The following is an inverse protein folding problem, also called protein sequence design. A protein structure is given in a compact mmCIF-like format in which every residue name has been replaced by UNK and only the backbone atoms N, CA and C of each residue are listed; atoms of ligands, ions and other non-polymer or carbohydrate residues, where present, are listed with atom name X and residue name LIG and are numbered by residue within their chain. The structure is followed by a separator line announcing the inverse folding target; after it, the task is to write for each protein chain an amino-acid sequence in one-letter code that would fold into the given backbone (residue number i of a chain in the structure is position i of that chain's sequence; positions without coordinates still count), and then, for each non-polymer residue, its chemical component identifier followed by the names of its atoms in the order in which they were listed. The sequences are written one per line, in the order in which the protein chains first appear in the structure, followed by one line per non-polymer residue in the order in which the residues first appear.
data_IF_774102048556
#
_entry.id   IF_774102048556
#
_cell.length_a   1.000
_cell.length_b   1.000
_cell.length_c   1.000
_cell.angle_alpha   90.00
_cell.angle_beta   90.00
_cell.angle_gamma   90.00
#
_symmetry.space_group_name_H-M   'P 1'
#
loop_
_entity.id
_entity.type
_entity.pdbx_description
1 polymer ?
#
# COMPACT_ATOMS: atom_id res chain seq x y z
N UNK A 1 -5.27 35.30 19.93
CA UNK A 1 -4.38 36.21 19.72
C UNK A 1 -3.38 36.10 18.65
N UNK A 2 -2.44 35.80 20.00
CA UNK A 2 -0.61 35.69 20.01
C UNK A 2 -0.84 33.98 19.13
N UNK A 3 -0.95 33.23 19.42
CA UNK A 3 -0.86 32.02 19.17
C UNK A 3 -1.78 31.61 17.51
N UNK A 4 -2.12 32.20 17.28
CA UNK A 4 -2.85 32.72 15.60
C UNK A 4 -1.45 33.14 14.81
N UNK A 5 -1.06 34.38 15.18
CA UNK A 5 0.40 34.83 14.99
C UNK A 5 1.77 33.50 14.72
N UNK A 6 1.51 33.20 16.15
CA UNK A 6 2.43 31.72 15.53
C UNK A 6 2.39 30.81 14.73
N UNK A 7 1.32 30.55 14.48
CA UNK A 7 1.06 29.17 13.22
C UNK A 7 0.96 30.23 12.57
N UNK A 8 1.08 31.35 12.24
CA UNK A 8 0.99 32.02 10.27
C UNK A 8 2.72 31.42 10.18
N UNK A 9 3.42 32.23 11.22
CA UNK A 9 5.32 32.25 10.85
C UNK A 9 5.24 30.86 10.68
N UNK A 10 5.03 29.77 11.99
CA UNK A 10 6.09 28.84 11.91
C UNK A 10 4.67 27.35 11.63
N UNK A 11 3.75 27.54 10.70
CA UNK A 11 2.95 26.68 11.04
C UNK A 11 2.56 25.57 11.75
N UNK A 12 0.87 24.85 11.54
CA UNK A 12 0.56 23.90 12.77
C UNK A 12 1.61 22.71 13.05
N UNK A 13 0.96 22.01 13.58
CA UNK A 13 1.84 20.78 14.06
C UNK A 13 1.56 19.95 13.05
N UNK A 14 0.73 19.97 12.45
CA UNK A 14 0.27 18.98 11.40
C UNK A 14 1.31 19.21 10.22
N UNK A 15 1.44 20.64 9.60
CA UNK A 15 2.29 21.38 8.32
C UNK A 15 3.42 21.20 9.18
N UNK A 16 4.37 20.85 10.46
CA UNK A 16 5.32 20.58 10.20
C UNK A 16 5.73 19.26 10.31
N UNK A 17 4.73 18.43 10.45
CA UNK A 17 5.13 16.89 10.28
C UNK A 17 5.15 16.44 8.74
N UNK A 18 3.73 17.12 8.14
CA UNK A 18 4.03 16.98 6.58
C UNK A 18 5.24 17.17 6.05
N UNK A 19 5.76 18.41 6.60
CA UNK A 19 7.27 19.24 6.14
C UNK A 19 8.05 18.09 6.14
N UNK A 20 8.34 17.28 7.36
CA UNK A 20 9.30 16.76 7.61
C UNK A 20 9.25 15.20 6.85
N UNK A 21 8.25 14.62 6.17
CA UNK A 21 8.00 13.79 4.95
C UNK A 21 8.24 13.93 3.53
N UNK A 22 8.67 15.79 3.07
CA UNK A 22 9.00 15.86 2.37
C UNK A 22 10.15 15.06 1.38
N UNK A 23 11.22 15.00 2.08
CA UNK A 23 12.61 14.58 2.34
C UNK A 23 12.87 13.13 1.52
N UNK A 24 11.36 12.23 2.27
CA UNK A 24 11.47 11.25 2.19
C UNK A 24 10.73 10.23 0.82
N UNK A 25 9.66 11.36 0.34
CA UNK A 25 9.07 11.81 -0.82
C UNK A 25 10.10 11.89 -2.31
N UNK A 26 10.73 12.80 -1.65
CA UNK A 26 11.64 13.38 -2.53
C UNK A 26 12.85 11.73 -2.68
N UNK A 27 13.18 11.37 -1.73
CA UNK A 27 13.54 10.01 -2.25
C UNK A 27 13.36 8.87 -3.02
N UNK A 28 12.10 9.08 -2.64
CA UNK A 28 10.69 7.99 -3.37
C UNK A 28 11.08 8.09 -4.52
N UNK A 29 10.50 9.67 -4.97
CA UNK A 29 10.56 10.18 -6.63
C UNK A 29 11.68 9.95 -7.51
N UNK A 30 12.58 10.24 -6.69
CA UNK A 30 14.53 9.71 -7.07
C UNK A 30 14.60 8.58 -7.51
N UNK A 31 13.99 7.27 -6.68
CA UNK A 31 14.01 5.59 -7.37
C UNK A 31 13.76 5.75 -8.21
N UNK A 32 12.60 6.68 -8.91
CA UNK A 32 11.68 5.58 -9.86
C UNK A 32 12.52 6.21 -11.50
N UNK A 33 13.41 6.40 -11.75
CA UNK A 33 13.89 6.31 -12.96
C UNK A 33 15.39 4.95 -12.85
N UNK A 34 15.54 4.51 -11.83
CA UNK A 34 16.38 3.01 -11.75
C UNK A 34 15.07 1.68 -12.00
N UNK A 35 13.85 2.19 -11.55
CA UNK A 35 13.16 1.50 -11.33
C UNK A 35 12.29 1.09 -12.50
N UNK A 36 11.98 2.05 -13.52
CA UNK A 36 11.08 2.10 -14.56
C UNK A 36 11.83 0.96 -15.63
N UNK A 37 13.32 0.92 -16.04
CA UNK A 37 13.44 0.15 -17.04
C UNK A 37 13.37 -1.40 -16.59
N UNK A 38 13.21 -1.57 -14.85
CA UNK A 38 13.02 -3.00 -14.58
C UNK A 38 11.97 -3.76 -15.56
N UNK A 39 12.01 -5.02 -15.31
CA UNK A 39 11.25 -6.29 -15.92
C UNK A 39 9.81 -5.92 -14.78
N UNK A 40 8.60 -6.14 -14.82
CA UNK A 40 8.21 -7.00 -13.72
C UNK A 40 8.53 -8.16 -12.78
N UNK A 41 9.39 -8.83 -13.09
CA UNK A 41 9.64 -10.33 -11.61
C UNK A 41 11.07 -9.30 -11.70
N UNK A 42 11.43 -8.66 -11.91
CA UNK A 42 12.38 -7.57 -11.44
C UNK A 42 12.17 -6.68 -10.20
N UNK A 43 10.86 -6.02 -10.62
CA UNK A 43 10.19 -5.78 -9.52
C UNK A 43 9.52 -6.25 -8.18
N UNK A 44 9.37 -7.74 -8.42
CA UNK A 44 8.85 -8.53 -7.87
C UNK A 44 9.60 -9.12 -7.16
N UNK A 45 10.97 -9.59 -7.51
CA UNK A 45 12.21 -9.82 -6.64
C UNK A 45 12.64 -9.22 -5.89
N UNK A 46 12.51 -7.55 -5.84
CA UNK A 46 13.13 -6.84 -4.56
C UNK A 46 11.82 -7.07 -3.14
N UNK A 47 11.11 -7.82 -3.53
CA UNK A 47 10.09 -8.17 -2.54
C UNK A 47 10.70 -9.38 -1.21
N UNK A 48 12.18 -10.14 -2.17
CA UNK A 48 12.50 -11.21 -1.54
C UNK A 48 13.78 -10.60 -1.35
N UNK A 49 14.08 -9.40 -1.34
CA UNK A 49 15.40 -8.72 -1.19
C UNK A 49 15.14 -8.01 0.02
N UNK A 50 13.84 -7.21 0.27
CA UNK A 50 13.42 -6.33 1.63
C UNK A 50 13.15 -7.47 2.57
N UNK A 51 12.55 -8.60 2.24
CA UNK A 51 12.30 -9.69 3.54
C UNK A 51 13.56 -10.41 4.07
N UNK A 52 14.51 -10.43 3.38
CA UNK A 52 16.28 -10.71 3.71
C UNK A 52 16.88 -9.18 4.18
N UNK A 53 16.88 -8.24 3.91
CA UNK A 53 17.29 -7.22 4.60
C UNK A 53 16.10 -6.94 6.01
N UNK A 54 15.05 -7.14 6.25
CA UNK A 54 14.33 -7.26 7.32
C UNK A 54 15.10 -8.09 8.59
N UNK A 55 15.22 -9.71 7.83
CA UNK A 55 15.32 -10.37 8.75
C UNK A 55 16.95 -10.37 9.14
N UNK A 56 17.99 -9.63 8.20
CA UNK A 56 19.18 -9.35 8.70
C UNK A 56 18.91 -7.90 9.69
N UNK A 57 17.76 -7.58 9.90
CA UNK A 57 17.84 -6.44 11.17
C UNK A 57 17.57 -4.99 10.73
N UNK A 58 17.26 -4.48 9.31
CA UNK A 58 16.80 -3.35 8.92
C UNK A 58 15.56 -3.39 9.75
N UNK A 59 14.67 -1.96 9.72
CA UNK A 59 13.52 -1.88 10.25
C UNK A 59 12.82 -1.69 8.82
N UNK A 60 11.42 -1.14 8.94
CA UNK A 60 10.37 -1.20 8.33
C UNK A 60 10.70 0.31 7.27
N UNK A 61 11.06 1.18 8.52
CA UNK A 61 11.56 2.32 8.10
C UNK A 61 12.25 2.53 7.27
N UNK A 62 13.82 1.91 7.33
CA UNK A 62 14.78 2.22 6.86
C UNK A 62 14.49 1.59 5.16
N UNK A 63 13.43 0.60 4.77
CA UNK A 63 13.28 0.22 3.51
C UNK A 63 11.85 0.98 2.99
N UNK A 64 11.19 1.35 3.65
CA UNK A 64 10.18 2.42 3.49
C UNK A 64 10.58 3.01 1.91
N UNK A 65 11.80 3.95 1.77
CA UNK A 65 11.50 4.85 0.30
C UNK A 65 11.53 3.50 -0.86
N UNK A 66 12.26 2.70 -0.82
CA UNK A 66 12.40 1.80 -1.66
C UNK A 66 11.20 0.40 -1.74
N UNK A 67 10.90 0.67 -0.77
CA UNK A 67 9.54 -0.49 -1.25
C UNK A 67 8.69 0.37 -1.53
N UNK A 68 7.92 1.20 -0.70
CA UNK A 68 7.07 2.58 -1.95
C UNK A 68 6.74 3.09 -3.18
N UNK A 69 8.69 3.11 -3.43
CA UNK A 69 8.79 3.35 -5.20
C UNK A 69 8.72 2.08 -5.56
N UNK A 70 8.56 0.93 -5.15
CA UNK A 70 8.52 -0.79 -5.63
C UNK A 70 7.14 -0.64 -6.16
N UNK A 71 6.64 -0.50 -4.83
CA UNK A 71 5.04 -0.40 -5.10
C UNK A 71 4.24 0.35 -6.12
N UNK A 72 4.44 1.56 -5.99
CA UNK A 72 4.17 2.38 -6.73
C UNK A 72 4.28 2.21 -8.26
N UNK A 73 5.63 1.78 -8.78
CA UNK A 73 5.81 1.80 -10.01
C UNK A 73 5.46 0.24 -10.43
N UNK A 74 4.84 -0.78 -9.52
CA UNK A 74 3.92 -2.04 -9.91
C UNK A 74 2.41 -1.57 -10.29
N UNK A 75 2.45 -0.40 -9.12
CA UNK A 75 0.71 -0.08 -9.31
C UNK A 75 0.99 0.88 -10.60
N UNK A 76 1.55 1.48 -11.36
CA UNK A 76 1.44 1.87 -12.40
C UNK A 76 1.69 0.88 -13.47
N UNK A 77 1.94 -0.41 -13.45
CA UNK A 77 2.01 -1.07 -14.49
C UNK A 77 0.69 -1.97 -14.44
N UNK A 78 0.16 -2.08 -13.03
CA UNK A 78 -1.06 -3.42 -13.09
C UNK A 78 -2.05 -2.14 -13.18
N UNK A 79 -1.89 -1.13 -11.82
CA UNK A 79 -3.60 -0.48 -12.06
C UNK A 79 -3.39 0.84 -12.97
N UNK A 80 -2.36 0.92 -14.03
CA UNK A 80 -2.30 2.35 -14.92
C UNK A 80 -2.63 3.37 -13.74
N UNK A 81 -2.18 3.12 -12.68
CA UNK A 81 -2.10 4.36 -11.25
C UNK A 81 -0.61 4.69 -10.75
N UNK A 82 -0.32 5.62 -10.72
CA UNK A 82 1.22 6.36 -10.44
C UNK A 82 0.50 6.83 -9.25
N UNK A 83 0.99 6.67 -7.87
CA UNK A 83 0.64 7.25 -6.48
C UNK A 83 0.65 8.75 -6.79
N UNK A 84 0.59 9.50 -6.16
CA UNK A 84 0.74 11.09 -6.01
C UNK A 84 1.72 11.44 -4.48
N UNK A 85 2.19 12.55 -4.41
CA UNK A 85 3.06 12.64 -3.31
C UNK A 85 2.09 12.77 -2.07
N UNK A 86 0.92 13.34 -2.14
CA UNK A 86 -0.19 13.65 -1.23
C UNK A 86 -0.42 11.92 -0.85
N UNK A 87 0.05 11.23 -2.05
CA UNK A 87 -0.99 9.75 -1.18
C UNK A 87 0.36 9.45 -0.56
N UNK A 88 1.86 9.32 -1.00
CA UNK A 88 3.00 9.03 -0.35
C UNK A 88 2.89 9.28 1.28
N UNK A 89 2.56 10.06 1.10
CA UNK A 89 2.88 10.98 2.77
C UNK A 89 1.80 10.55 3.21
N UNK A 90 0.51 10.25 2.77
CA UNK A 90 -1.15 9.63 3.61
C UNK A 90 -0.52 7.95 3.70
N UNK A 91 0.41 6.81 2.74
CA UNK A 91 0.76 5.33 3.21
C UNK A 91 1.72 5.93 4.06
N UNK A 92 2.34 6.92 4.18
CA UNK A 92 3.63 6.60 5.47
C UNK A 92 3.14 7.67 6.68
N UNK A 93 1.65 8.18 6.57
CA UNK A 93 1.04 8.46 8.37
C UNK A 93 0.60 7.51 8.60
N UNK A 94 -0.33 6.17 7.36
CA UNK A 94 -1.07 5.07 7.80
C UNK A 94 0.04 4.53 8.75
N UNK A 95 1.26 4.00 7.61
CA UNK A 95 2.36 3.23 8.39
C UNK A 95 2.78 3.83 9.86
N UNK A 96 2.95 4.39 10.24
CA UNK A 96 3.19 5.47 11.98
C UNK A 96 2.04 4.99 12.76
N UNK A 97 1.51 4.43 12.09
CA UNK A 97 0.07 4.26 13.25
C UNK A 97 -0.88 5.14 13.43
N UNK A 98 -1.57 5.98 12.48
CA UNK A 98 -1.84 7.39 12.65
C UNK A 98 -3.18 7.46 11.66
N UNK A 99 -3.80 8.34 11.70
CA UNK A 99 -4.79 9.16 11.11
C UNK A 99 -4.73 9.53 9.80
N UNK A 100 -4.43 9.23 8.61
CA UNK A 100 -4.59 10.38 7.27
C UNK A 100 -6.02 10.60 7.24
N UNK A 101 -6.06 12.14 7.03
CA UNK A 101 -7.25 12.87 6.88
C UNK A 101 -6.91 13.31 4.99
N UNK A 102 -7.60 12.52 4.47
CA UNK A 102 -8.02 12.90 3.06
C UNK A 102 -8.93 13.00 2.50
N UNK A 103 -9.07 14.19 1.77
CA UNK A 103 -10.83 14.50 0.88
C UNK A 103 -10.97 12.80 0.14
N UNK A 104 -12.71 12.86 -0.64
CA UNK A 104 -13.13 12.16 -1.31
C UNK A 104 -12.70 12.47 -2.83
N UNK A 105 -12.04 11.72 -3.24
CA UNK A 105 -11.35 11.53 -4.94
C UNK A 105 -9.78 11.11 -4.95
N UNK A 106 -8.69 11.54 -3.12
CA UNK A 106 -7.64 11.93 -2.98
C UNK A 106 -7.25 10.27 -3.25
N UNK A 107 -7.92 9.07 -3.65
CA UNK A 107 -7.23 7.90 -3.94
C UNK A 107 -7.10 7.14 -2.63
N UNK A 108 -7.79 7.26 -1.54
CA UNK A 108 -8.01 6.60 -0.26
C UNK A 108 -7.39 4.97 -0.30
N UNK A 109 -8.12 4.02 -1.18
CA UNK A 109 -7.82 2.82 -1.37
C UNK A 109 -6.55 2.40 -1.97
N UNK A 110 -6.25 3.26 -3.20
CA UNK A 110 -4.46 3.22 -3.46
C UNK A 110 -3.96 3.22 -2.69
N UNK A 111 -3.95 4.64 -1.64
CA UNK A 111 -2.40 4.97 -0.67
C UNK A 111 -2.58 3.95 0.51
N UNK A 112 -3.83 2.84 0.48
CA UNK A 112 -3.28 1.73 1.31
C UNK A 112 -2.59 0.68 1.05
N UNK A 113 -2.41 0.99 -0.20
CA UNK A 113 -1.59 -0.33 -1.00
C UNK A 113 0.07 -0.32 -0.58
N UNK A 114 0.40 1.37 -0.38
CA UNK A 114 1.58 1.30 0.24
C UNK A 114 1.97 0.85 1.26
N UNK A 115 1.59 1.56 2.41
CA UNK A 115 1.74 0.74 4.36
C UNK A 115 1.32 -0.94 3.88
N UNK A 116 0.32 -1.54 3.58
CA UNK A 116 -0.27 -3.02 3.42
C UNK A 116 0.80 -3.71 2.74
N UNK A 117 1.53 -3.20 1.73
CA UNK A 117 2.70 -3.79 0.73
C UNK A 117 3.89 -3.59 2.13
N UNK A 118 4.28 -2.37 2.20
CA UNK A 118 5.48 -2.33 3.08
C UNK A 118 5.19 -3.33 4.80
N UNK A 119 4.30 -3.39 5.97
CA UNK A 119 3.96 -4.03 6.77
C UNK A 119 3.86 -5.60 6.38
N UNK A 120 3.32 -6.06 5.15
CA UNK A 120 3.16 -7.56 4.90
C UNK A 120 4.42 -8.00 5.02
N UNK A 121 5.68 -7.24 4.78
CA UNK A 121 6.77 -7.57 4.24
C UNK A 121 7.72 -8.83 5.62
N UNK A 122 7.18 -7.74 6.88
CA UNK A 122 7.37 -8.78 8.05
C UNK A 122 6.98 -10.02 8.11
N UNK A 123 5.84 -10.61 7.34
CA UNK A 123 5.23 -11.94 6.97
C UNK A 123 4.52 -12.10 8.55
N UNK A 124 3.88 -11.29 9.01
CA UNK A 124 3.16 -10.81 10.16
C UNK A 124 1.85 -10.55 9.65
N UNK A 125 1.29 -10.57 8.60
CA UNK A 125 0.06 -10.11 7.79
C UNK A 125 -0.34 -9.21 7.73
N UNK A 126 -1.32 -8.25 7.16
CA UNK A 126 -2.33 -7.42 7.68
C UNK A 126 -3.38 -7.34 7.38
N UNK A 127 -4.11 -6.47 8.27
CA UNK A 127 -5.43 -6.24 8.31
C UNK A 127 -6.48 -5.04 7.46
N UNK A 128 -6.48 -5.29 5.93
CA UNK A 128 -7.71 -3.59 5.46
C UNK A 128 -8.53 -4.01 5.99
N UNK A 129 -9.44 -3.07 6.93
CA UNK A 129 -10.51 -3.02 7.42
C UNK A 129 -11.74 -2.06 6.46
N UNK A 130 -13.12 -2.66 6.17
CA UNK A 130 -13.69 -1.58 5.04
C UNK A 130 -15.36 -1.59 6.20
N UNK A 131 -16.18 -1.26 5.73
CA UNK A 131 -17.10 -0.67 6.11
C UNK A 131 -18.58 -1.98 5.82
N UNK A 132 -17.90 -2.58 4.74
CA UNK A 132 -18.59 -3.72 4.52
C UNK A 132 -18.09 -4.84 3.42
N UNK A 133 -19.08 -6.23 3.48
CA UNK A 133 -18.43 -6.83 2.71
C UNK A 133 -18.16 -6.53 1.29
N UNK A 134 -18.94 -5.22 0.68
CA UNK A 134 -18.95 -5.65 -0.77
C UNK A 134 -17.59 -4.47 -0.94
N UNK A 135 -17.27 -3.44 -0.37
CA UNK A 135 -16.46 -2.55 -0.54
C UNK A 135 -14.98 -3.39 -0.15
N UNK A 136 -14.73 -4.79 0.81
CA UNK A 136 -13.67 -5.41 0.74
C UNK A 136 -13.74 -6.71 -0.50
N UNK A 137 -14.52 -6.71 -0.98
CA UNK A 137 -14.54 -7.82 -2.17
C UNK A 137 -13.82 -6.58 -3.14
N UNK A 138 -14.69 -5.74 -3.71
CA UNK A 138 -14.26 -4.60 -4.65
C UNK A 138 -12.86 -4.46 -4.10
N UNK A 139 -12.61 -4.36 -3.37
CA UNK A 139 -11.40 -3.64 -2.98
C UNK A 139 -10.09 -4.13 -3.18
N UNK A 140 -10.68 -5.76 -2.27
CA UNK A 140 -9.64 -6.93 -2.90
C UNK A 140 -9.28 -7.38 -4.41
N UNK A 141 -10.53 -7.50 -5.17
CA UNK A 141 -10.56 -7.83 -6.61
C UNK A 141 -9.56 -6.57 -7.07
N UNK A 142 -9.99 -5.27 -6.67
CA UNK A 142 -8.80 -4.15 -7.63
C UNK A 142 -7.45 -4.17 -7.17
N UNK A 143 -6.72 -4.54 -5.62
CA UNK A 143 -5.76 -4.38 -5.23
C UNK A 143 -5.11 -5.25 -5.24
N UNK A 144 -5.68 -6.53 -5.23
CA UNK A 144 -4.97 -7.64 -5.00
C UNK A 144 -3.86 -8.11 -6.16
N UNK A 145 -3.80 -7.50 -7.70
CA UNK A 145 -3.54 -8.12 -8.11
C UNK A 145 -2.04 -7.05 -8.63
N UNK A 146 -1.81 -5.98 -7.62
CA UNK A 146 -0.74 -5.22 -7.29
C UNK A 146 0.12 -6.54 -6.68
N UNK A 147 -0.81 -6.84 -5.02
CA UNK A 147 -0.14 -7.65 -4.44
C UNK A 147 0.45 -9.07 -4.87
N UNK A 148 -0.31 -9.39 -5.53
CA UNK A 148 0.12 -10.71 -6.29
C UNK A 148 1.06 -10.38 -7.16
N UNK A 149 0.89 -9.07 -7.74
CA UNK A 149 2.47 -8.99 -8.47
C UNK A 149 3.43 -8.77 -7.93
N UNK A 150 3.38 -8.53 -6.85
CA UNK A 150 4.91 -8.15 -5.85
C UNK A 150 4.94 -9.56 -5.11
N UNK A 151 4.30 -10.62 -5.46
CA UNK A 151 4.56 -12.34 -4.64
C UNK A 151 3.42 -12.23 -3.36
N UNK A 152 2.90 -11.45 -2.93
CA UNK A 152 2.05 -11.88 -1.87
C UNK A 152 0.64 -12.28 -1.99
N UNK A 153 0.06 -12.58 -1.21
CA UNK A 153 -0.91 -13.14 -0.94
C UNK A 153 -2.37 -12.62 -0.44
N UNK A 154 -3.53 -12.53 -1.29
CA UNK A 154 -4.24 -11.46 -0.53
C UNK A 154 -5.85 -12.45 -0.14
N UNK A 155 -6.74 -12.34 1.05
CA UNK A 155 -7.83 -13.05 1.42
C UNK A 155 -8.99 -12.07 1.87
N UNK A 156 -9.63 -12.40 1.82
CA UNK A 156 -11.41 -11.68 2.12
C UNK A 156 -11.76 -12.28 2.82
N UNK A 157 -12.14 -11.67 3.49
CA UNK A 157 -13.70 -12.54 4.85
C UNK A 157 -14.23 -11.56 5.05
N UNK A 158 -15.71 -12.28 4.77
CA UNK A 158 -16.78 -11.85 4.42
C UNK A 158 -17.82 -12.95 5.81
N UNK A 159 -19.01 -12.47 5.74
CA UNK A 159 -20.29 -12.79 6.94
C UNK A 159 -19.88 -14.65 6.28
N UNK A 160 -20.28 -14.98 5.33
CA UNK A 160 -20.88 -16.21 5.07
C UNK A 160 -19.83 -16.85 4.25
N UNK A 161 -18.74 -15.88 3.62
CA UNK A 161 -17.93 -16.26 2.68
C UNK A 161 -16.51 -16.02 2.84
N UNK A 162 -15.38 -16.72 2.24
CA UNK A 162 -13.87 -16.30 2.16
C UNK A 162 -13.38 -16.68 0.81
N UNK A 163 -12.62 -15.92 0.86
CA UNK A 163 -11.89 -16.05 -0.61
C UNK A 163 -10.18 -15.79 -0.51
N UNK A 164 -9.73 -16.65 -1.19
CA UNK A 164 -8.50 -16.52 -1.61
C UNK A 164 -8.44 -16.02 -3.25
N UNK A 165 -7.39 -14.36 -3.54
CA UNK A 165 -7.25 -14.15 -4.65
C UNK A 165 -6.38 -15.09 -5.40
N UNK A 166 -6.92 -15.33 -6.92
CA UNK A 166 -6.05 -16.22 -7.79
C UNK A 166 -6.46 -15.68 -9.18
N UNK A 167 -5.29 -15.33 -9.51
CA UNK A 167 -5.42 -14.45 -11.09
C UNK A 167 -5.72 -15.46 -12.19
N UNK A 168 -5.80 -16.69 -11.79
CA UNK A 168 -6.18 -18.01 -12.62
C UNK A 168 -7.72 -18.83 -12.38
N UNK A 169 -8.49 -18.28 -11.29
CA UNK A 169 -9.79 -18.55 -11.09
C UNK A 169 -10.58 -18.06 -12.05
N UNK A 170 -11.24 -18.99 -13.19
CA UNK A 170 -12.38 -18.26 -13.56
C UNK A 170 -13.79 -18.82 -12.21
N UNK A 171 -14.65 -17.63 -12.16
CA UNK A 171 -15.41 -17.84 -11.28
C UNK A 171 -16.60 -18.21 -12.42
N UNK A 172 -17.92 -18.79 -12.06
CA UNK A 172 -19.22 -18.93 -12.81
C UNK A 172 -19.75 -17.33 -12.79
N UNK A 173 -19.60 -16.96 -11.76
CA UNK A 173 -20.41 -15.31 -11.49
C UNK A 173 -19.33 -14.00 -11.73
N UNK A 174 -19.10 -13.60 -12.64
CA UNK A 174 -17.98 -12.43 -12.93
C UNK A 174 -17.60 -11.72 -11.82
N UNK A 175 -18.83 -10.80 -10.59
CA UNK A 175 -18.76 -10.57 -9.75
C UNK A 175 -17.48 -11.33 -8.25
N UNK A 176 -17.26 -12.25 -8.75
CA UNK A 176 -16.52 -13.49 -7.83
C UNK A 176 -15.37 -13.74 -8.88
N UNK A 177 -15.02 -13.12 -9.99
CA UNK A 177 -13.45 -13.21 -10.95
C UNK A 177 -12.58 -12.85 -9.91
N UNK A 178 -11.48 -14.23 -10.09
CA UNK A 178 -10.40 -14.08 -9.52
C UNK A 178 -10.69 -14.45 -7.74
N UNK A 179 -11.61 -14.68 -6.99
CA UNK A 179 -11.89 -14.88 -6.12
C UNK A 179 -12.19 -16.59 -5.61
N UNK A 180 -11.12 -17.59 -5.99
CA UNK A 180 -11.30 -18.79 -5.19
C UNK A 180 -11.84 -18.93 -4.03
N UNK A 181 -13.09 -19.30 -3.47
CA UNK A 181 -13.50 -19.80 -2.27
C UNK A 181 -12.37 -20.46 -1.47
N UNK A 182 -12.38 -20.38 -0.20
CA UNK A 182 -11.79 -20.90 0.88
C UNK A 182 -12.04 -21.16 2.00
N UNK A 183 -11.84 -22.58 2.56
CA UNK A 183 -12.57 -22.97 4.26
C UNK A 183 -11.67 -21.98 4.93
N UNK A 184 -12.27 -21.71 6.01
CA UNK A 184 -11.85 -20.67 7.58
C UNK A 184 -10.80 -21.94 7.82
N UNK A 185 -9.40 -21.70 8.46
CA UNK A 185 -8.60 -22.93 9.58
C UNK A 185 -10.07 -22.28 11.45
N UNK A 186 -9.96 -23.65 11.34
CA UNK A 186 -11.15 -24.13 13.09
C UNK A 186 -9.91 -23.26 13.73
#
# INVERSE_FOLDING_TARGET
MVTQVLNLIFGSKNDREIKALRPIVDQINGLEAGLTPLSDEALADKTQDFKKRLEAGQTLDDILPEAFAVCREMSRRKLNMRHFDVQLIGGMILHRGRIAEMKTGEGKTLVATLPVYLNALEGKGVHLVTVNDYLAKRDAQWMAQLYHALGLSTGVIQHDASFIYDPTYEASDKRLQHLRPCTRPQ
#
